data_IF_524239272839
#
_entry.id   IF_524239272839
#
_cell.length_a   1.000
_cell.length_b   1.000
_cell.length_c   1.000
_cell.angle_alpha   90.00
_cell.angle_beta   90.00
_cell.angle_gamma   90.00
#
_symmetry.space_group_name_H-M   'P 1'
#
loop_
_entity.id
_entity.type
_entity.pdbx_description
1 polymer ?
#
# COMPACT_ATOMS: atom_id res chain seq x y z
N UNK A 1 7.99 -17.85 -14.63
CA UNK A 1 6.79 -17.55 -13.89
C UNK A 1 5.96 -16.04 -14.44
N UNK A 2 7.01 -14.46 -14.28
CA UNK A 2 6.92 -13.96 -14.73
C UNK A 2 6.94 -13.46 -16.54
N UNK A 3 6.30 -14.57 -17.33
CA UNK A 3 6.52 -14.76 -18.64
C UNK A 3 6.38 -13.40 -19.68
N UNK A 4 5.46 -12.21 -19.13
CA UNK A 4 5.09 -11.87 -20.01
C UNK A 4 6.06 -10.18 -19.92
N UNK A 5 6.42 -9.29 -20.57
CA UNK A 5 7.12 -8.85 -20.45
C UNK A 5 6.93 -7.53 -19.46
N UNK A 6 5.40 -6.97 -19.81
CA UNK A 6 5.06 -6.25 -18.78
C UNK A 6 4.64 -6.56 -17.55
N UNK A 7 4.68 -7.52 -17.12
CA UNK A 7 4.62 -7.95 -15.35
C UNK A 7 5.92 -7.89 -15.14
N UNK A 8 7.35 -8.15 -15.91
CA UNK A 8 8.35 -8.35 -15.71
C UNK A 8 8.41 -6.81 -14.73
N UNK A 9 8.14 -5.93 -16.30
CA UNK A 9 8.35 -4.26 -15.72
C UNK A 9 7.81 -3.96 -14.65
N UNK A 10 6.12 -4.63 -14.06
CA UNK A 10 5.63 -4.24 -12.57
C UNK A 10 6.45 -4.57 -11.55
N UNK A 11 6.82 -5.79 -12.17
CA UNK A 11 7.24 -6.48 -10.93
C UNK A 11 8.54 -6.00 -10.29
N UNK A 12 9.33 -5.32 -11.35
CA UNK A 12 10.92 -4.16 -11.10
C UNK A 12 10.53 -2.89 -10.22
N UNK A 13 9.29 -2.47 -10.71
CA UNK A 13 8.70 -1.25 -10.00
C UNK A 13 8.32 -1.16 -8.67
N UNK A 14 7.57 -2.48 -8.72
CA UNK A 14 7.44 -2.82 -7.78
C UNK A 14 8.61 -3.50 -6.39
N UNK A 15 9.15 -3.78 -6.50
CA UNK A 15 10.67 -3.90 -6.22
C UNK A 15 11.71 -3.01 -5.74
N UNK A 16 11.15 -1.91 -6.59
CA UNK A 16 11.98 -0.80 -6.39
C UNK A 16 11.45 -0.22 -5.21
N UNK A 17 10.87 -0.28 -4.56
CA UNK A 17 9.94 0.62 -3.00
C UNK A 17 10.26 0.12 -1.87
N UNK A 18 11.54 0.52 -1.40
CA UNK A 18 12.40 -0.09 -0.22
C UNK A 18 10.97 -0.56 1.18
N UNK A 19 11.72 -1.45 1.04
CA UNK A 19 10.83 -2.14 2.42
C UNK A 19 9.85 -3.65 1.52
N UNK A 20 9.59 -3.22 -0.03
CA UNK A 20 8.51 -4.00 -0.54
C UNK A 20 9.34 -4.93 -1.01
N UNK A 21 9.44 -6.61 -0.73
CA UNK A 21 9.97 -7.74 -1.39
C UNK A 21 9.13 -8.72 -2.62
N UNK A 22 10.01 -9.56 -2.75
CA UNK A 22 9.54 -9.98 -3.78
C UNK A 22 8.05 -10.78 -3.91
N UNK A 23 8.22 -11.32 -2.36
CA UNK A 23 7.11 -11.76 -2.36
C UNK A 23 5.57 -11.03 -2.40
N UNK A 24 5.66 -9.67 -1.52
CA UNK A 24 4.63 -8.68 -1.52
C UNK A 24 4.30 -8.01 -3.30
N UNK A 25 5.52 -8.25 -3.60
CA UNK A 25 5.18 -7.30 -5.16
C UNK A 25 4.17 -8.54 -5.88
N UNK A 26 4.65 -9.64 -5.99
CA UNK A 26 3.95 -10.89 -6.22
C UNK A 26 2.39 -11.20 -5.96
N UNK A 27 2.16 -10.85 -4.71
CA UNK A 27 1.01 -10.35 -4.03
C UNK A 27 0.07 -10.01 -4.75
N UNK A 28 0.57 -8.27 -4.92
CA UNK A 28 0.06 -7.21 -5.58
C UNK A 28 -0.14 -7.39 -6.90
N UNK A 29 0.67 -8.12 -7.68
CA UNK A 29 0.69 -8.50 -9.37
C UNK A 29 -0.64 -9.19 -9.59
N UNK A 30 -0.63 -10.24 -8.47
CA UNK A 30 -1.79 -11.10 -9.03
C UNK A 30 -2.88 -10.87 -8.10
N UNK A 31 -3.36 -10.11 -7.04
CA UNK A 31 -4.50 -9.76 -5.87
C UNK A 31 -5.01 -8.51 -6.35
N UNK A 32 -4.36 -7.12 -7.34
CA UNK A 32 -4.29 -6.44 -7.70
C UNK A 32 -3.83 -5.65 -9.12
N UNK A 33 -3.94 -6.47 -9.95
CA UNK A 33 -3.85 -6.09 -11.16
C UNK A 33 -4.08 -5.01 -12.09
N UNK A 34 -5.32 -4.58 -11.05
CA UNK A 34 -5.51 -3.10 -11.71
C UNK A 34 -4.86 -2.08 -10.96
N UNK A 35 -3.98 -2.19 -10.17
CA UNK A 35 -3.15 -1.04 -9.58
C UNK A 35 -2.35 -0.40 -10.89
N UNK A 36 -2.43 1.06 -10.49
CA UNK A 36 -1.69 1.59 -11.89
C UNK A 36 -3.02 2.11 -12.61
N UNK A 37 -3.91 1.70 -12.94
CA UNK A 37 -4.91 2.34 -13.35
C UNK A 37 -6.07 2.86 -12.74
N UNK A 38 -6.02 3.26 -11.64
CA UNK A 38 -6.75 3.92 -10.53
C UNK A 38 -5.74 5.04 -9.97
N UNK A 39 -7.60 5.80 -9.24
CA UNK A 39 -6.83 7.09 -8.54
C UNK A 39 -6.57 6.56 -7.02
N UNK A 40 -6.00 7.23 -6.06
CA UNK A 40 -5.28 6.89 -5.05
C UNK A 40 -6.11 6.56 -4.01
N UNK A 41 -7.57 6.77 -3.67
CA UNK A 41 -8.18 6.96 -3.06
C UNK A 41 -9.11 5.41 -3.03
N UNK A 42 -9.08 5.18 -4.60
CA UNK A 42 -9.49 3.71 -5.18
C UNK A 42 -8.62 2.79 -4.77
N UNK A 43 -7.58 2.76 -5.21
CA UNK A 43 -6.22 1.52 -4.71
C UNK A 43 -6.46 1.52 -3.22
N UNK A 44 -6.73 2.79 -2.41
CA UNK A 44 -6.79 2.52 -0.96
C UNK A 44 -7.86 1.36 -0.49
N UNK A 45 -9.25 1.33 -0.99
CA UNK A 45 -10.40 1.17 -0.34
C UNK A 45 -10.25 -0.07 -0.95
N UNK A 46 -9.61 -0.37 -2.31
CA UNK A 46 -9.41 -1.98 -2.19
C UNK A 46 -8.53 -2.93 -1.58
N UNK A 47 -8.02 -2.09 -0.65
CA UNK A 47 -6.69 -2.85 0.16
C UNK A 47 -7.72 -2.80 1.42
N UNK A 48 -8.41 -2.17 1.54
CA UNK A 48 -9.49 -2.18 2.28
C UNK A 48 -8.56 -0.93 3.61
N UNK A 49 -7.82 -0.42 3.37
CA UNK A 49 -6.60 0.95 3.69
C UNK A 49 -7.57 2.18 4.05
N UNK A 50 -8.93 2.34 3.03
CA UNK A 50 -9.53 3.97 3.54
C UNK A 50 -10.00 4.11 4.86
N UNK A 51 -9.93 5.56 4.61
CA UNK A 51 -11.02 5.60 6.15
C UNK A 51 -12.34 5.33 5.91
N UNK A 52 -12.83 4.47 7.37
CA UNK A 52 -14.39 4.42 7.14
C UNK A 52 -15.42 5.72 7.84
N UNK A 53 -16.14 5.39 6.95
CA UNK A 53 -17.37 6.51 7.23
C UNK A 53 -18.20 6.48 8.47
N UNK A 54 -18.02 7.15 9.57
CA UNK A 54 -18.70 6.64 10.62
C UNK A 54 -20.09 6.93 10.13
N UNK A 55 -20.97 8.11 9.56
CA UNK A 55 -22.27 7.60 9.33
C UNK A 55 -23.01 6.38 8.50
N UNK A 56 -21.37 5.39 7.81
CA UNK A 56 -21.93 4.18 7.19
C UNK A 56 -22.47 3.22 7.97
N UNK A 57 -22.41 3.23 9.58
CA UNK A 57 -23.41 3.08 10.29
C UNK A 57 -22.34 1.11 10.63
N UNK A 58 -23.01 0.40 11.90
CA UNK A 58 -22.35 -0.94 11.67
C UNK A 58 -22.19 -1.54 11.14
N UNK A 59 -23.88 -1.55 10.07
CA UNK A 59 -23.25 -3.31 9.56
C UNK A 59 -22.74 -2.50 7.71
N UNK A 60 -22.68 -1.72 7.72
CA UNK A 60 -22.02 -0.84 6.59
C UNK A 60 -20.47 -1.54 7.21
N UNK A 61 -20.06 -0.74 8.26
CA UNK A 61 -18.84 -1.07 8.49
C UNK A 61 -18.10 -2.87 8.20
N UNK A 62 -19.21 -3.63 8.24
CA UNK A 62 -19.13 -5.20 8.39
C UNK A 62 -19.07 -5.20 6.81
N UNK A 63 -19.69 -4.21 5.87
CA UNK A 63 -19.91 -4.79 4.35
C UNK A 63 -18.52 -4.25 4.06
N UNK A 64 -18.18 -3.37 4.96
CA UNK A 64 -16.63 -2.37 4.48
C UNK A 64 -14.96 -3.17 4.06
N UNK A 65 -15.87 -4.19 5.57
CA UNK A 65 -14.47 -5.29 5.73
C UNK A 65 -14.38 -6.55 4.88
N UNK A 66 -15.47 -6.94 4.28
CA UNK A 66 -15.63 -7.74 2.86
C UNK A 66 -15.32 -7.39 1.99
N UNK A 67 -15.78 -5.78 1.75
CA UNK A 67 -15.28 -4.79 0.69
C UNK A 67 -13.63 -4.93 0.15
N UNK A 68 -12.59 -4.84 1.55
CA UNK A 68 -11.19 -4.83 1.24
C UNK A 68 -10.83 -6.28 0.94
N UNK A 69 -9.37 -6.26 -0.12
CA UNK A 69 -8.54 -7.70 0.19
C UNK A 69 -7.96 -7.88 1.52
N UNK A 70 -8.56 -8.86 1.88
CA UNK A 70 -7.94 -8.90 3.83
C UNK A 70 -6.46 -9.54 3.43
N UNK A 71 -6.32 -10.39 2.24
CA UNK A 71 -5.12 -11.22 1.94
C UNK A 71 -4.02 -10.24 1.30
N UNK A 72 -4.64 -9.07 1.00
CA UNK A 72 -3.50 -7.85 0.29
C UNK A 72 -3.06 -7.72 1.79
N UNK A 73 -4.27 -6.51 2.39
CA UNK A 73 -3.79 -6.19 3.69
C UNK A 73 -2.75 -6.55 4.06
N UNK A 74 -2.69 -8.08 4.73
CA UNK A 74 -1.73 -8.72 5.05
C UNK A 74 -0.59 -9.08 4.81
N UNK A 75 -0.68 -8.95 3.27
CA UNK A 75 0.72 -8.94 2.46
C UNK A 75 1.47 -7.40 2.77
N UNK A 76 0.75 -6.62 2.94
CA UNK A 76 1.61 -5.08 3.30
C UNK A 76 1.63 -4.88 4.09
N UNK A 77 1.22 -5.70 5.59
CA UNK A 77 1.59 -5.09 6.93
C UNK A 77 3.41 -5.70 7.31
N UNK A 78 3.51 -5.96 6.90
CA UNK A 78 5.24 -6.74 7.12
C UNK A 78 6.05 -5.58 5.94
N UNK A 79 6.13 -5.11 4.98
CA UNK A 79 6.26 -4.62 3.93
C UNK A 79 6.40 -3.02 5.13
N UNK A 80 5.27 -2.72 5.75
CA UNK A 80 5.10 -1.39 6.14
C UNK A 80 6.18 -1.31 7.68
N UNK A 81 5.82 -2.32 8.14
CA UNK A 81 6.97 -2.75 9.23
C UNK A 81 8.90 -2.08 8.60
N UNK A 82 8.70 -3.08 8.21
CA UNK A 82 9.97 -2.68 7.24
C UNK A 82 10.48 -1.41 6.88
N UNK A 83 9.51 -0.82 6.53
CA UNK A 83 9.66 0.45 5.68
C UNK A 83 9.47 1.65 6.80
N UNK A 84 9.04 1.11 7.92
CA UNK A 84 9.30 2.50 9.00
C UNK A 84 10.73 2.04 9.40
N UNK A 85 11.55 1.06 9.04
CA UNK A 85 12.65 1.55 10.13
C UNK A 85 13.95 1.82 8.41
N UNK A 86 13.32 1.37 7.30
CA UNK A 86 14.44 1.89 6.55
C UNK A 86 13.85 2.41 5.14
N UNK A 87 13.20 2.86 5.10
CA UNK A 87 12.54 4.64 4.23
C UNK A 87 12.47 5.43 4.73
N UNK A 88 12.90 5.99 4.75
CA UNK A 88 12.66 7.54 5.40
C UNK A 88 12.30 8.03 5.19
N UNK A 89 11.17 8.80 3.89
CA UNK A 89 10.07 9.27 4.30
C UNK A 89 9.03 8.73 4.82
N UNK A 90 8.98 7.82 4.81
CA UNK A 90 7.70 6.60 5.15
C UNK A 90 8.38 6.74 6.86
N UNK A 91 9.30 6.30 7.34
CA UNK A 91 9.85 6.89 8.60
C UNK A 91 9.27 8.07 9.32
N UNK A 92 9.65 8.85 8.57
CA UNK A 92 9.12 10.19 9.08
C UNK A 92 8.00 10.70 9.15
N UNK A 93 6.58 9.83 8.26
CA UNK A 93 5.54 10.28 8.58
C UNK A 93 4.78 9.31 9.42
N UNK A 94 5.56 8.25 9.95
CA UNK A 94 5.45 7.62 11.03
C UNK A 94 5.63 7.82 12.28
N UNK A 95 7.07 9.11 12.10
CA UNK A 95 7.23 9.28 13.38
C UNK A 95 6.28 10.41 14.15
N UNK A 96 6.62 11.61 12.79
CA UNK A 96 5.24 12.46 13.14
C UNK A 96 3.89 12.14 13.25
N UNK A 97 3.21 11.08 12.89
CA UNK A 97 2.23 10.35 13.59
C UNK A 97 2.35 9.95 15.22
N UNK A 98 3.01 9.19 15.52
CA UNK A 98 3.25 9.02 16.59
C UNK A 98 3.84 10.10 17.45
N UNK A 99 4.32 11.22 16.84
CA UNK A 99 4.54 12.39 17.90
C UNK A 99 3.34 13.59 18.17
N UNK A 100 2.18 13.06 17.18
CA UNK A 100 1.06 13.59 17.31
C UNK A 100 0.11 13.17 18.31
N UNK A 101 0.62 11.97 18.21
CA UNK A 101 -0.37 11.41 20.04
C UNK A 101 -1.42 10.20 19.20
N UNK A 102 -0.77 9.82 17.57
CA UNK A 102 -1.48 8.44 17.29
C UNK A 102 -0.85 7.37 17.73
N UNK A 103 -2.08 6.56 17.59
CA UNK A 103 -1.14 5.22 18.61
C UNK A 103 -0.69 4.25 16.71
N UNK A 104 -0.13 3.53 17.14
CA UNK A 104 1.01 2.75 16.48
C UNK A 104 -0.10 2.06 15.28
N UNK A 105 -1.34 1.39 16.05
CA UNK A 105 -1.76 0.56 14.83
C UNK A 105 -2.25 2.00 13.88
N UNK A 106 -2.96 2.62 14.06
CA UNK A 106 -3.18 3.92 12.98
C UNK A 106 -2.14 4.04 12.06
N UNK A 107 -0.74 4.35 12.86
CA UNK A 107 0.12 4.98 12.18
C UNK A 107 0.68 4.12 11.36
N UNK A 108 0.84 2.83 11.37
CA UNK A 108 1.09 1.58 10.80
C UNK A 108 -0.15 1.43 9.54
N UNK A 109 -1.05 1.55 9.60
CA UNK A 109 -2.19 1.99 8.73
C UNK A 109 -1.81 3.02 7.60
N UNK A 110 -1.54 4.05 7.63
CA UNK A 110 -1.20 5.62 7.14
C UNK A 110 0.08 4.65 6.08
N UNK A 111 0.89 4.06 6.66
CA UNK A 111 2.34 3.76 6.41
C UNK A 111 1.61 2.65 5.05
N UNK A 112 0.65 1.81 5.15
CA UNK A 112 0.52 1.07 4.44
C UNK A 112 -0.49 1.09 3.66
N UNK A 113 -1.08 2.43 3.73
CA UNK A 113 -1.50 3.16 2.55
C UNK A 113 -0.91 3.80 1.71
N UNK A 114 0.07 4.66 2.48
CA UNK A 114 0.78 4.97 1.27
C UNK A 114 2.00 4.38 0.80
N UNK A 115 1.93 3.54 0.62
CA UNK A 115 2.77 1.99 0.03
C UNK A 115 2.26 1.95 -0.99
N UNK A 116 0.56 1.30 -0.78
CA UNK A 116 -0.49 0.96 -2.23
C UNK A 116 -0.10 2.20 -3.17
N UNK A 117 -0.97 3.49 -2.39
CA UNK A 117 -1.00 4.76 -2.99
C UNK A 117 0.45 4.85 -3.68
N UNK A 118 1.74 5.02 -3.65
CA UNK A 118 2.71 4.96 -4.17
C UNK A 118 3.24 3.73 -5.26
N UNK A 119 2.64 2.74 -4.78
CA UNK A 119 2.96 1.59 -5.60
C UNK A 119 1.62 2.10 -7.36
N UNK A 120 0.43 2.09 -6.92
CA UNK A 120 -0.23 3.01 -7.37
C UNK A 120 0.07 3.53 -8.97
N UNK A 121 0.94 4.67 -7.83
CA UNK A 121 1.52 6.15 -9.02
C UNK A 121 2.58 5.73 -9.44
N UNK A 122 3.38 5.05 -9.43
CA UNK A 122 4.57 4.30 -10.03
C UNK A 122 4.27 3.25 -11.01
N UNK A 123 3.63 2.43 -10.78
CA UNK A 123 2.94 2.03 -11.89
C UNK A 123 2.26 2.57 -13.10
N UNK A 124 1.16 3.14 -12.21
CA UNK A 124 0.47 4.54 -13.62
C UNK A 124 1.47 5.13 -14.60
N UNK A 125 3.07 5.41 -14.00
CA UNK A 125 3.70 6.34 -14.63
C UNK A 125 5.02 5.74 -15.28
N UNK A 126 5.24 4.55 -14.98
CA UNK A 126 6.10 3.65 -14.92
C UNK A 126 7.22 4.04 -14.96
N UNK A 127 7.66 4.11 -13.89
CA UNK A 127 8.83 4.37 -13.24
C UNK A 127 9.07 3.74 -11.84
N UNK A 128 10.31 3.88 -11.37
CA UNK A 128 10.91 3.30 -10.40
C UNK A 128 11.28 4.10 -8.91
N UNK A 129 10.84 3.45 -7.35
CA UNK A 129 10.58 4.58 -6.60
C UNK A 129 12.39 5.16 -6.58
N UNK A 130 11.82 6.48 -6.28
CA UNK A 130 13.27 7.53 -5.93
C UNK A 130 13.01 8.01 -4.62
N UNK A 131 13.83 8.23 -4.12
CA UNK A 131 13.86 9.14 -2.59
C UNK A 131 13.01 10.37 -2.58
N UNK A 132 13.05 11.03 -3.82
CA UNK A 132 12.50 12.01 -4.10
C UNK A 132 10.84 12.08 -4.05
N UNK A 133 10.41 10.93 -3.60
CA UNK A 133 8.80 10.27 -4.18
C UNK A 133 8.34 10.33 -2.81
N UNK A 134 8.54 11.18 -1.82
CA UNK A 134 7.78 10.75 -0.95
C UNK A 134 6.84 11.11 -0.40
#
# INVERSE_FOLDING_TARGET
MLAAPHLKARFDILTSIPGLGEITALVLLIDMPELGSMDAKHAASLAGLAPITRQSGQWRGKSFIQGGRATLRQAIYMPALVAIRFNPPLKAKYDALRAAGKPAKLAITAIMRRIITTANALLRDNRKWTETMA
#
